data_IF_767485931601
#
_entry.id   IF_767485931601
#
_cell.length_a   1.000
_cell.length_b   1.000
_cell.length_c   1.000
_cell.angle_alpha   90.00
_cell.angle_beta   90.00
_cell.angle_gamma   90.00
#
_symmetry.space_group_name_H-M   'P 1'
#
loop_
_entity.id
_entity.type
_entity.pdbx_description
1 polymer ?
#
# COMPACT_ATOMS: atom_id res chain seq x y z
N UNK A 1 19.20 5.02 42.20
CA UNK A 1 19.31 5.36 40.97
C UNK A 1 17.44 5.51 40.43
N UNK A 2 17.51 6.47 40.15
CA UNK A 2 16.04 6.99 39.72
C UNK A 2 15.55 6.16 38.48
N UNK A 3 14.65 5.82 38.71
CA UNK A 3 13.97 4.62 37.65
C UNK A 3 13.37 5.83 36.52
N UNK A 4 13.88 6.21 35.51
CA UNK A 4 13.37 7.25 34.49
C UNK A 4 12.25 6.14 33.65
N UNK A 5 10.95 6.38 34.58
CA UNK A 5 9.31 6.35 33.82
C UNK A 5 9.51 6.83 32.49
N UNK A 6 9.30 5.67 31.42
CA UNK A 6 9.11 6.14 30.17
C UNK A 6 8.00 6.50 30.05
N UNK A 7 8.36 7.92 29.08
CA UNK A 7 6.62 8.61 28.85
C UNK A 7 5.62 7.88 27.73
N UNK A 8 4.51 8.32 28.13
CA UNK A 8 3.39 7.73 27.43
C UNK A 8 3.68 7.31 25.61
N UNK A 9 4.47 8.39 24.80
CA UNK A 9 4.78 8.50 24.05
C UNK A 9 6.09 6.73 23.65
N UNK A 10 7.20 7.20 24.55
CA UNK A 10 8.03 6.42 24.54
C UNK A 10 7.53 4.62 24.60
N UNK A 11 6.88 4.41 25.33
CA UNK A 11 6.13 3.75 25.53
C UNK A 11 4.74 2.87 24.43
N UNK A 12 4.44 3.66 23.92
CA UNK A 12 3.62 3.52 22.47
C UNK A 12 4.71 2.87 21.65
N UNK A 13 5.79 4.00 21.17
CA UNK A 13 6.59 3.34 20.09
C UNK A 13 7.57 1.98 20.26
N UNK A 14 7.54 1.62 22.05
CA UNK A 14 7.95 0.51 22.49
C UNK A 14 7.20 -0.62 21.88
N UNK A 15 5.95 -0.46 22.36
CA UNK A 15 4.95 -1.47 21.80
C UNK A 15 5.23 -1.63 20.52
N UNK A 16 4.50 -0.77 19.45
CA UNK A 16 4.41 -0.78 18.09
C UNK A 16 6.16 -1.37 17.63
N UNK A 17 7.16 -1.21 18.15
CA UNK A 17 8.26 -1.82 17.82
C UNK A 17 8.30 -3.08 18.28
N UNK A 18 8.23 -3.90 19.21
CA UNK A 18 7.97 -5.04 19.39
C UNK A 18 6.70 -6.12 18.70
N UNK A 19 5.58 -5.19 19.07
CA UNK A 19 4.53 -6.01 17.91
C UNK A 19 4.79 -6.62 16.04
N UNK A 20 5.60 -5.17 15.89
CA UNK A 20 5.89 -5.47 14.86
C UNK A 20 6.40 -6.41 14.37
N UNK A 21 7.93 -6.77 15.50
CA UNK A 21 9.22 -7.52 15.30
C UNK A 21 8.60 -8.78 15.42
N UNK A 22 7.87 -8.76 16.51
CA UNK A 22 7.10 -10.28 16.62
C UNK A 22 5.68 -10.55 15.04
N UNK A 23 5.38 -9.46 14.79
CA UNK A 23 4.24 -10.05 13.39
C UNK A 23 5.92 -10.19 12.14
N UNK A 24 7.31 -9.76 12.38
CA UNK A 24 8.23 -10.33 11.34
C UNK A 24 8.32 -11.67 11.74
N UNK A 25 8.75 -12.19 12.92
CA UNK A 25 9.52 -13.36 13.39
C UNK A 25 8.34 -14.41 12.99
N UNK A 26 7.04 -14.20 13.15
CA UNK A 26 6.35 -15.09 12.99
C UNK A 26 5.88 -15.27 11.50
N UNK A 27 6.23 -14.15 10.47
CA UNK A 27 6.17 -14.50 9.07
C UNK A 27 7.02 -15.21 8.78
N UNK A 28 8.63 -14.85 9.12
CA UNK A 28 9.40 -15.66 8.90
C UNK A 28 9.65 -17.29 8.78
N UNK A 29 8.58 -17.56 10.25
CA UNK A 29 8.01 -19.39 10.18
C UNK A 29 7.25 -19.67 9.41
N UNK A 30 6.91 -19.04 8.28
CA UNK A 30 5.90 -19.30 7.56
C UNK A 30 6.29 -19.87 6.34
N UNK A 31 5.90 -20.68 5.88
CA UNK A 31 6.39 -21.30 4.25
C UNK A 31 5.26 -20.83 3.22
N UNK A 32 5.84 -19.58 2.42
CA UNK A 32 5.56 -19.24 1.09
C UNK A 32 5.31 -20.78 -0.12
N UNK A 33 4.51 -20.94 -0.79
CA UNK A 33 4.26 -21.71 -1.88
C UNK A 33 3.52 -21.02 -3.09
N UNK A 34 4.02 -21.66 -4.34
CA UNK A 34 3.58 -21.46 -5.96
C UNK A 34 2.48 -21.97 -5.94
N UNK A 35 1.22 -22.16 -6.72
CA UNK A 35 0.36 -22.64 -7.16
C UNK A 35 1.02 -23.42 -8.17
N UNK A 36 0.51 -25.09 -8.33
CA UNK A 36 1.62 -25.83 -9.58
C UNK A 36 0.36 -27.15 -10.10
N UNK A 37 -0.95 -27.05 -8.83
CA UNK A 37 -2.64 -27.83 -9.53
C UNK A 37 -2.81 -27.06 -10.63
N UNK A 38 -2.83 -27.15 -11.96
CA UNK A 38 -3.54 -27.56 -13.15
C UNK A 38 -3.68 -26.12 -14.07
N UNK A 39 -2.86 -24.98 -13.32
CA UNK A 39 -2.75 -23.77 -14.50
C UNK A 39 -1.94 -23.07 -13.54
N UNK A 40 -0.29 -23.06 -13.60
CA UNK A 40 1.02 -22.42 -12.73
C UNK A 40 0.83 -21.35 -13.54
N UNK A 41 0.10 -21.42 -14.61
CA UNK A 41 0.74 -19.75 -15.50
C UNK A 41 1.04 -18.45 -15.05
N UNK A 42 -0.19 -17.92 -14.10
CA UNK A 42 0.54 -16.48 -13.71
C UNK A 42 1.63 -16.24 -12.72
N UNK A 43 1.17 -17.45 -11.94
CA UNK A 43 2.64 -17.50 -10.83
C UNK A 43 4.36 -17.54 -11.43
N UNK A 44 3.74 -18.35 -12.41
CA UNK A 44 5.15 -18.95 -13.15
C UNK A 44 5.59 -17.24 -14.20
N UNK A 45 4.38 -16.38 -14.77
CA UNK A 45 4.62 -15.49 -15.10
C UNK A 45 5.24 -14.67 -14.83
N UNK A 46 4.85 -14.71 -12.98
CA UNK A 46 5.53 -13.42 -12.28
C UNK A 46 6.40 -13.51 -11.63
N UNK A 47 6.94 -15.31 -11.51
CA UNK A 47 8.10 -15.05 -10.87
C UNK A 47 9.29 -14.84 -12.48
N UNK A 48 9.02 -15.30 -13.75
CA UNK A 48 10.02 -14.78 -14.96
C UNK A 48 9.93 -13.61 -15.11
N UNK A 49 8.69 -12.71 -14.83
CA UNK A 49 9.26 -11.23 -15.01
C UNK A 49 10.33 -10.41 -13.63
N UNK A 50 9.67 -11.32 -12.68
CA UNK A 50 10.52 -10.73 -11.61
C UNK A 50 12.31 -11.13 -11.49
N UNK A 51 12.69 -12.39 -12.31
CA UNK A 51 13.83 -12.98 -12.64
C UNK A 51 14.85 -11.62 -13.89
N UNK A 52 13.52 -11.61 -14.73
CA UNK A 52 13.96 -10.70 -15.72
C UNK A 52 14.33 -9.54 -15.60
N UNK A 53 13.79 -8.76 -14.46
CA UNK A 53 13.83 -7.23 -14.08
C UNK A 53 15.06 -7.47 -13.15
N UNK A 54 15.15 -8.55 -12.08
CA UNK A 54 16.68 -8.78 -11.45
C UNK A 54 18.16 -8.71 -12.37
N UNK A 55 17.83 -9.35 -13.70
CA UNK A 55 18.93 -9.02 -14.18
C UNK A 55 18.77 -7.94 -15.50
N UNK A 56 18.00 -7.14 -15.37
CA UNK A 56 17.69 -5.71 -15.91
C UNK A 56 17.30 -5.84 -17.15
N UNK A 57 16.47 -6.89 -17.63
CA UNK A 57 15.94 -7.38 -19.09
C UNK A 57 13.87 -6.68 -18.86
N UNK A 58 13.81 -5.95 -18.34
CA UNK A 58 12.66 -5.28 -17.88
C UNK A 58 11.56 -6.55 -17.43
N UNK A 59 10.51 -7.51 -18.38
CA UNK A 59 9.43 -8.22 -18.30
C UNK A 59 10.16 -9.47 -18.76
N UNK A 60 11.78 -9.46 -19.37
CA UNK A 60 11.96 -10.39 -20.15
C UNK A 60 11.17 -10.57 -21.80
N UNK A 61 11.62 -11.81 -22.44
CA UNK A 61 11.47 -11.64 -23.68
C UNK A 61 9.95 -11.67 -23.80
N UNK A 62 9.41 -10.70 -25.03
CA UNK A 62 7.96 -10.52 -25.19
C UNK A 62 7.61 -11.65 -26.06
N UNK A 63 5.81 -12.33 -25.13
CA UNK A 63 5.51 -13.40 -25.90
C UNK A 63 4.03 -12.61 -25.53
N UNK A 64 3.32 -13.63 -25.94
CA UNK A 64 1.61 -13.85 -25.76
C UNK A 64 0.90 -13.28 -24.24
N UNK A 65 1.75 -13.53 -23.55
CA UNK A 65 2.00 -13.57 -21.72
C UNK A 65 2.38 -12.68 -20.66
N UNK A 66 2.83 -11.89 -22.08
CA UNK A 66 3.85 -10.73 -21.09
C UNK A 66 3.22 -9.36 -20.30
N UNK A 67 2.07 -9.13 -21.53
CA UNK A 67 1.51 -8.36 -20.93
C UNK A 67 -0.20 -8.80 -20.46
N UNK A 68 -0.33 -10.05 -19.96
CA UNK A 68 -1.46 -10.19 -19.92
C UNK A 68 -2.09 -9.75 -18.39
N UNK A 69 -0.95 -9.44 -17.92
CA UNK A 69 -1.47 -9.04 -16.30
C UNK A 69 -0.82 -7.73 -15.91
N UNK A 70 -1.20 -7.10 -14.95
CA UNK A 70 -0.62 -5.91 -14.47
C UNK A 70 0.73 -6.31 -13.59
N UNK A 71 1.92 -5.52 -13.77
CA UNK A 71 2.91 -5.98 -13.37
C UNK A 71 3.99 -5.39 -12.81
N UNK A 72 3.17 -4.66 -11.62
CA UNK A 72 3.54 -4.48 -10.49
C UNK A 72 4.15 -5.52 -9.05
N UNK A 73 3.64 -6.66 -9.49
CA UNK A 73 4.20 -7.82 -8.37
C UNK A 73 5.81 -8.46 -8.92
N UNK A 74 5.77 -8.42 -10.37
CA UNK A 74 7.27 -8.74 -10.27
C UNK A 74 8.26 -7.80 -9.67
N UNK A 75 7.79 -6.17 -9.84
CA UNK A 75 9.01 -5.43 -9.39
C UNK A 75 9.04 -5.53 -7.88
N UNK A 76 7.60 -5.73 -7.58
CA UNK A 76 7.71 -6.03 -5.57
C UNK A 76 8.89 -7.16 -5.33
N UNK A 77 9.00 -8.18 -6.35
CA UNK A 77 9.36 -9.29 -5.91
C UNK A 77 11.16 -9.06 -6.59
N UNK A 78 11.46 -8.50 -7.47
CA UNK A 78 12.84 -7.67 -7.57
C UNK A 78 13.44 -7.16 -6.89
N UNK A 79 12.42 -6.04 -5.98
CA UNK A 79 13.04 -5.57 -5.09
C UNK A 79 13.21 -6.47 -3.95
N UNK A 80 12.78 -7.40 -3.14
CA UNK A 80 12.65 -7.76 -2.20
C UNK A 80 14.15 -8.58 -2.82
N UNK A 81 14.35 -9.19 -3.94
CA UNK A 81 15.35 -10.15 -4.34
C UNK A 81 16.48 -8.97 -3.80
N UNK A 82 16.66 -7.90 -4.76
CA UNK A 82 18.09 -7.04 -4.05
C UNK A 82 18.21 -6.47 -3.36
N UNK A 83 17.14 -6.56 -2.14
CA UNK A 83 17.20 -6.18 -0.66
C UNK A 83 17.52 -7.65 0.54
N UNK A 84 17.65 -8.62 -0.37
CA UNK A 84 17.95 -9.93 0.49
C UNK A 84 16.70 -10.11 1.26
N UNK A 85 15.40 -10.00 1.09
CA UNK A 85 14.09 -9.80 2.45
C UNK A 85 13.09 -11.20 1.68
N UNK A 86 13.22 -12.09 3.00
CA UNK A 86 12.73 -13.15 2.82
C UNK A 86 11.01 -12.25 2.21
N UNK A 87 10.45 -13.43 1.24
CA UNK A 87 9.00 -13.04 0.29
C UNK A 87 7.77 -13.00 1.52
N UNK A 88 7.64 -13.37 2.31
CA UNK A 88 6.79 -13.31 3.62
C UNK A 88 6.64 -12.01 4.56
N UNK A 89 8.31 -12.14 4.42
CA UNK A 89 8.96 -11.05 5.60
C UNK A 89 8.76 -9.12 5.08
N UNK A 90 9.00 -9.54 3.45
CA UNK A 90 8.67 -8.24 3.03
C UNK A 90 7.07 -7.74 2.72
N UNK A 91 6.05 -8.89 2.92
CA UNK A 91 4.61 -8.69 2.63
C UNK A 91 4.11 -8.44 3.81
N UNK A 92 4.56 -8.93 5.28
CA UNK A 92 4.59 -9.01 6.39
C UNK A 92 4.90 -7.30 6.99
N UNK A 93 6.25 -7.02 6.03
CA UNK A 93 6.67 -5.58 6.80
C UNK A 93 5.63 -4.49 5.83
N UNK A 94 5.28 -4.44 5.04
CA UNK A 94 4.37 -3.85 4.23
C UNK A 94 3.06 -3.90 4.82
N UNK A 95 2.49 -4.95 4.90
CA UNK A 95 1.49 -4.69 6.38
C UNK A 95 1.06 -3.82 7.57
N UNK A 96 2.05 -4.02 8.04
CA UNK A 96 3.01 -3.71 9.70
C UNK A 96 2.97 -2.11 8.86
N UNK A 97 3.64 -1.61 7.95
CA UNK A 97 3.88 -0.28 7.58
C UNK A 97 2.28 0.27 7.11
N UNK A 98 1.44 -0.71 6.48
CA UNK A 98 0.13 -0.02 6.70
C UNK A 98 -0.79 -0.04 7.76
N UNK A 99 -0.59 -0.69 8.14
CA UNK A 99 -1.61 -0.96 9.79
C UNK A 99 -0.86 -0.07 10.33
N UNK A 100 0.26 0.23 10.22
CA UNK A 100 0.94 2.13 11.19
C UNK A 100 0.29 3.29 10.91
N UNK A 101 0.75 3.22 9.59
CA UNK A 101 -0.58 4.48 9.06
C UNK A 101 -1.60 4.75 8.94
N UNK A 102 -2.83 3.53 8.97
CA UNK A 102 -4.18 3.75 9.49
C UNK A 102 -4.29 4.00 10.76
N UNK A 103 -3.54 3.56 12.10
CA UNK A 103 -3.42 3.51 13.06
C UNK A 103 -3.18 4.94 13.32
N UNK A 104 -2.26 5.52 12.93
CA UNK A 104 -2.07 7.00 12.74
C UNK A 104 -2.93 8.19 11.86
N UNK A 105 -3.26 7.39 11.56
CA UNK A 105 -4.68 7.93 10.20
C UNK A 105 -5.82 8.60 11.13
N UNK A 106 -5.95 7.67 12.18
CA UNK A 106 -7.45 7.50 13.47
C UNK A 106 -7.12 8.41 14.40
N UNK A 107 -5.87 8.91 14.27
CA UNK A 107 -5.26 9.64 16.33
C UNK A 107 -5.96 10.80 16.10
N UNK A 108 -6.58 11.75 15.38
CA UNK A 108 -7.16 13.04 15.55
C UNK A 108 -8.32 12.39 16.26
N UNK A 109 -9.00 11.23 16.44
CA UNK A 109 -10.58 10.91 16.79
C UNK A 109 -9.87 10.91 17.90
N UNK A 110 -9.17 11.23 18.90
CA UNK A 110 -8.92 10.87 19.82
C UNK A 110 -7.60 11.98 20.60
N UNK A 111 -7.67 12.76 19.86
CA UNK A 111 -6.76 14.39 20.19
C UNK A 111 -7.44 14.90 21.67
N UNK A 112 -8.76 14.85 21.80
CA UNK A 112 -9.09 14.99 23.30
C UNK A 112 -8.91 14.50 24.59
N UNK A 113 -8.24 13.17 24.60
CA UNK A 113 -8.26 12.56 25.19
C UNK A 113 -6.45 12.50 26.37
N UNK A 114 -6.51 11.99 27.17
CA UNK A 114 -4.56 11.82 27.85
C UNK A 114 -3.70 11.28 27.46
N UNK A 115 -2.77 11.76 27.14
CA UNK A 115 -1.58 11.04 26.38
C UNK A 115 -1.48 9.77 26.48
N UNK A 116 -2.17 9.19 27.64
CA UNK A 116 -1.53 7.85 28.39
C UNK A 116 -2.33 6.86 27.23
N UNK A 117 -3.72 8.15 27.39
CA UNK A 117 -4.95 6.86 26.22
C UNK A 117 -5.32 6.99 24.86
N UNK A 118 -4.64 8.01 24.71
CA UNK A 118 -4.55 8.17 22.78
C UNK A 118 -3.20 6.95 22.64
N UNK A 119 -2.57 7.21 23.42
CA UNK A 119 -1.38 6.33 22.70
C UNK A 119 -1.45 4.81 23.02
N UNK A 120 -2.51 4.15 24.21
CA UNK A 120 -2.71 3.12 24.29
C UNK A 120 -4.01 2.40 23.02
N UNK A 121 -5.17 3.49 22.77
CA UNK A 121 -5.65 3.25 21.26
C UNK A 121 -4.60 3.39 20.10
N UNK A 122 -4.05 4.06 19.98
CA UNK A 122 -3.00 3.73 18.69
C UNK A 122 -2.48 2.39 18.95
N UNK A 123 -2.18 2.00 19.48
CA UNK A 123 -0.94 1.08 20.11
C UNK A 123 -2.19 -0.52 19.41
N UNK A 124 -3.98 -0.33 20.47
CA UNK A 124 -4.45 -1.15 20.57
C UNK A 124 -5.04 -1.14 18.70
N UNK A 125 -5.08 0.14 18.17
CA UNK A 125 -5.52 0.22 16.46
C UNK A 125 -4.56 -1.01 15.60
N UNK A 126 -3.48 -0.42 16.04
CA UNK A 126 -2.20 -0.85 15.24
C UNK A 126 -2.20 -2.77 15.52
N UNK A 127 -2.08 -3.13 16.82
CA UNK A 127 -2.27 -4.53 17.05
C UNK A 127 -3.61 -5.06 16.58
N UNK A 128 -4.65 -4.67 16.58
CA UNK A 128 -5.35 -5.51 15.78
C UNK A 128 -6.09 -5.27 14.09
N UNK A 129 -4.99 -4.40 13.66
CA UNK A 129 -4.66 -4.46 12.25
C UNK A 129 -3.40 -5.06 12.03
N UNK A 130 -2.30 -4.99 12.53
CA UNK A 130 -1.20 -5.64 12.27
C UNK A 130 -1.47 -7.26 12.41
N UNK A 131 -2.40 -7.78 13.21
CA UNK A 131 -2.46 -9.29 13.78
C UNK A 131 -4.22 -9.69 13.10
N UNK A 132 -4.63 -9.11 11.77
CA UNK A 132 -5.72 -9.37 11.55
C UNK A 132 -5.84 -10.58 11.18
N UNK A 133 -6.88 -11.69 11.36
CA UNK A 133 -6.76 -12.77 10.58
C UNK A 133 -6.66 -12.98 9.48
N UNK A 134 -7.06 -12.34 8.60
CA UNK A 134 -7.07 -12.30 7.16
C UNK A 134 -5.51 -12.06 6.52
N UNK A 135 -4.99 -11.45 7.39
CA UNK A 135 -3.36 -11.01 7.07
C UNK A 135 -2.56 -12.02 7.05
N UNK A 136 -3.23 -13.24 7.78
CA UNK A 136 -2.47 -14.57 7.59
C UNK A 136 -3.22 -15.95 7.08
N UNK A 137 -3.81 -15.70 6.07
CA UNK A 137 -4.91 -16.64 5.21
C UNK A 137 -3.98 -17.17 4.26
N UNK A 138 -4.52 -17.89 4.37
CA UNK A 138 -3.50 -19.18 3.01
C UNK A 138 -3.29 -18.39 1.73
N UNK A 139 -4.09 -17.36 1.53
CA UNK A 139 -4.08 -16.91 -0.05
C UNK A 139 -2.62 -16.05 -0.01
N UNK A 140 -2.19 -15.41 1.46
CA UNK A 140 -1.16 -14.42 1.47
C UNK A 140 0.09 -14.91 1.92
N UNK A 141 0.22 -16.40 1.45
CA UNK A 141 1.32 -17.67 1.50
C UNK A 141 1.66 -17.47 0.07
N UNK A 142 0.63 -17.59 -0.75
CA UNK A 142 0.80 -17.70 -2.09
C UNK A 142 2.10 -16.32 -2.59
N UNK A 143 2.76 -17.06 -3.57
CA UNK A 143 3.45 -15.90 -4.21
C UNK A 143 3.17 -15.64 -5.28
N UNK A 144 1.95 -14.64 -4.74
CA UNK A 144 0.72 -13.74 -6.18
C UNK A 144 1.05 -12.40 -5.33
N UNK A 145 0.27 -11.75 -6.24
CA UNK A 145 -0.73 -10.53 -5.78
C UNK A 145 -1.61 -10.16 -4.57
N UNK A 146 -1.82 -11.35 -3.98
CA UNK A 146 -2.79 -11.25 -2.97
C UNK A 146 -1.81 -10.97 -1.53
N UNK A 147 -0.74 -11.25 -1.32
CA UNK A 147 0.55 -10.91 -0.49
C UNK A 147 0.10 -9.56 -0.40
N UNK A 148 0.58 -8.86 -1.66
CA UNK A 148 0.81 -7.21 -0.95
C UNK A 148 -0.73 -6.43 -1.21
N UNK A 149 -1.90 -6.91 -2.22
CA UNK A 149 -2.49 -5.94 -3.08
C UNK A 149 -3.19 -5.51 -1.49
N UNK A 150 -3.86 -5.99 -0.26
CA UNK A 150 -4.78 -5.36 0.77
C UNK A 150 -3.82 -4.56 1.36
N UNK A 151 -2.73 -5.01 1.41
CA UNK A 151 -1.80 -3.70 2.46
C UNK A 151 -1.95 -2.65 1.71
N UNK A 152 -1.52 -2.23 0.36
CA UNK A 152 -1.77 -1.43 -0.70
C UNK A 152 -2.88 -0.41 -1.01
N UNK A 153 -4.52 -0.86 -0.46
CA UNK A 153 -5.57 -0.96 -0.55
C UNK A 153 -5.94 0.33 1.06
N UNK A 154 -4.93 -0.76 1.98
CA UNK A 154 -5.29 -0.60 3.73
C UNK A 154 -4.46 0.84 3.34
N UNK A 155 -3.53 0.99 2.74
CA UNK A 155 -2.58 2.73 2.61
C UNK A 155 -3.31 3.69 1.94
N UNK A 156 -3.82 3.28 0.73
CA UNK A 156 -5.12 4.19 0.31
C UNK A 156 -6.28 4.54 1.30
N UNK A 157 -7.06 3.61 1.66
CA UNK A 157 -8.11 3.68 2.75
C UNK A 157 -7.20 4.97 3.93
N UNK A 158 -6.24 4.46 4.58
CA UNK A 158 -5.84 4.90 5.44
C UNK A 158 -5.12 6.50 5.04
N UNK A 159 -4.86 6.78 4.05
CA UNK A 159 -4.32 8.30 3.08
C UNK A 159 -5.52 9.14 3.17
N UNK A 160 -6.45 8.71 2.84
CA UNK A 160 -8.07 9.10 2.68
C UNK A 160 -8.50 9.55 3.81
N UNK A 161 -8.37 8.54 4.73
CA UNK A 161 -9.30 8.74 6.37
C UNK A 161 -8.19 10.04 7.38
N UNK A 162 -6.92 9.73 6.95
CA UNK A 162 -5.92 10.47 7.48
C UNK A 162 -6.03 12.04 7.01
N UNK A 163 -6.28 11.88 5.49
CA UNK A 163 -6.68 13.24 5.29
C UNK A 163 -8.32 14.22 5.56
N UNK A 164 -8.98 13.19 5.79
CA UNK A 164 -10.29 13.64 5.92
C UNK A 164 -10.52 14.14 7.24
N UNK A 165 -10.09 13.26 8.22
CA UNK A 165 -9.99 13.46 9.64
C UNK A 165 -8.95 15.03 10.28
N UNK A 166 -8.06 15.33 9.31
CA UNK A 166 -7.69 16.19 9.67
C UNK A 166 -7.73 17.43 8.88
N UNK A 167 -8.61 17.10 7.75
CA UNK A 167 -9.54 18.52 7.12
C UNK A 167 -10.94 18.84 7.84
N UNK A 168 -11.41 18.07 8.82
CA UNK A 168 -12.16 18.15 9.94
C UNK A 168 -11.98 18.85 11.31
N UNK A 169 -10.91 17.80 11.61
CA UNK A 169 -10.85 18.20 12.95
C UNK A 169 -9.70 18.76 13.81
N UNK A 170 -8.55 19.77 12.22
CA UNK A 170 -7.98 20.19 12.70
C UNK A 170 -7.35 21.31 11.21
N UNK A 171 -8.02 22.33 11.60
CA UNK A 171 -7.69 23.38 10.64
C UNK A 171 -5.81 23.53 10.39
N UNK A 172 -5.12 23.07 11.47
CA UNK A 172 -3.58 23.39 10.92
C UNK A 172 -2.80 22.36 9.85
N UNK A 173 -2.68 21.10 10.21
CA UNK A 173 -2.96 20.21 10.13
C UNK A 173 -2.42 20.01 8.43
N UNK A 174 -1.09 19.43 8.51
CA UNK A 174 -0.40 19.15 6.68
C UNK A 174 -1.51 17.93 6.45
N UNK A 175 -2.13 18.12 5.24
CA UNK A 175 -2.83 16.95 4.60
C UNK A 175 -2.16 16.70 3.94
N UNK A 176 -0.41 16.82 2.55
CA UNK A 176 -0.50 16.35 1.80
C UNK A 176 0.40 15.07 2.34
N UNK A 177 1.38 14.65 3.33
CA UNK A 177 1.71 13.71 3.11
C UNK A 177 -0.13 12.29 3.34
N UNK A 178 -0.73 12.68 3.89
CA UNK A 178 -1.77 11.62 3.51
C UNK A 178 -2.05 11.08 2.35
N UNK A 179 -2.21 12.62 1.92
CA UNK A 179 -2.91 12.17 -0.20
C UNK A 179 -1.89 11.78 -0.53
N UNK A 180 -0.35 12.19 -0.53
CA UNK A 180 0.57 11.37 -0.97
C UNK A 180 0.60 10.10 -0.45
N UNK A 181 -0.22 9.28 0.61
CA UNK A 181 -0.12 8.02 1.05
C UNK A 181 -1.00 7.65 0.26
N UNK A 182 -2.36 8.06 0.27
CA UNK A 182 -3.66 7.87 -0.69
C UNK A 182 -3.25 7.49 -2.08
N UNK A 183 -2.45 8.17 -2.49
CA UNK A 183 -1.97 8.37 -3.60
C UNK A 183 -0.69 7.47 -4.30
N UNK A 184 -0.02 7.26 -3.08
CA UNK A 184 0.90 5.80 -3.32
C UNK A 184 0.22 4.65 -3.88
N UNK A 185 -1.17 4.30 -2.24
CA UNK A 185 -1.42 3.20 -2.32
C UNK A 185 -2.63 3.13 -3.79
N UNK A 186 -3.01 4.21 -4.16
CA UNK A 186 -4.06 4.18 -5.68
C UNK A 186 -3.09 3.71 -6.61
N UNK A 187 -1.97 4.19 -7.02
CA UNK A 187 -0.97 3.52 -7.86
C UNK A 187 -0.56 2.71 -7.84
N UNK A 188 -0.12 1.90 -6.86
CA UNK A 188 0.60 0.67 -6.38
C UNK A 188 -0.52 -0.30 -6.90
N UNK A 189 -1.63 -0.19 -6.13
CA UNK A 189 -2.69 -0.85 -6.33
C UNK A 189 -3.21 -1.03 -7.96
N UNK A 190 -3.42 0.07 -8.24
CA UNK A 190 -3.72 0.09 -9.66
C UNK A 190 -2.82 -0.94 -10.85
N UNK A 191 -1.51 -0.69 -10.55
CA UNK A 191 -0.69 -1.62 -11.41
C UNK A 191 -0.46 -2.79 -10.57
N UNK A 192 -0.95 -3.27 -9.68
CA UNK A 192 -0.92 -4.56 -9.48
C UNK A 192 -2.43 -5.50 -9.43
N UNK A 193 -3.40 -5.35 -10.05
CA UNK A 193 -4.80 -5.80 -10.04
C UNK A 193 -5.34 -4.60 -11.51
N UNK A 194 -5.85 -5.74 -12.40
CA UNK A 194 -6.98 -4.71 -13.43
C UNK A 194 -8.19 -4.17 -13.15
N UNK A 195 -8.92 -5.30 -11.66
CA UNK A 195 -10.26 -4.67 -10.98
C UNK A 195 -9.87 -3.32 -10.07
N UNK A 196 -8.95 -3.27 -9.62
CA UNK A 196 -8.48 -2.44 -8.58
C UNK A 196 -9.02 -1.22 -8.83
N UNK A 197 -9.22 -0.58 -10.27
CA UNK A 197 -10.02 0.81 -10.60
C UNK A 197 -11.45 0.86 -10.31
N UNK A 198 -12.30 -0.48 -10.26
CA UNK A 198 -13.54 -0.64 -9.90
C UNK A 198 -14.20 0.06 -9.10
N UNK A 199 -13.16 0.21 -7.66
CA UNK A 199 -13.58 0.24 -6.52
C UNK A 199 -12.75 1.12 -6.00
N UNK A 200 -11.60 1.56 -6.26
CA UNK A 200 -10.52 2.45 -5.55
C UNK A 200 -10.97 3.72 -6.23
N UNK A 201 -11.22 3.58 -7.58
CA UNK A 201 -11.41 5.12 -8.10
C UNK A 201 -13.11 5.73 -7.62
N UNK A 202 -14.12 5.20 -7.52
CA UNK A 202 -15.05 5.49 -7.02
C UNK A 202 -15.01 6.37 -6.12
N UNK A 203 -14.35 5.66 -4.86
CA UNK A 203 -13.97 5.85 -3.33
C UNK A 203 -13.28 7.12 -3.42
N UNK A 204 -12.09 7.37 -4.57
CA UNK A 204 -11.46 8.20 -4.37
C UNK A 204 -11.52 9.82 -5.51
N UNK A 205 -13.33 9.35 -5.68
CA UNK A 205 -13.68 10.45 -6.70
C UNK A 205 -15.10 10.92 -5.65
N UNK A 206 -15.94 10.27 -4.76
CA UNK A 206 -16.40 10.30 -3.57
C UNK A 206 -15.88 11.41 -2.50
N UNK A 207 -14.43 10.87 -2.10
CA UNK A 207 -13.62 11.06 -0.54
C UNK A 207 -13.30 12.82 -1.72
N UNK A 208 -13.31 13.02 -2.79
CA UNK A 208 -12.42 14.06 -3.38
C UNK A 208 -13.76 15.35 -2.95
N UNK A 209 -14.17 14.83 -3.61
CA UNK A 209 -15.63 16.17 -4.18
C UNK A 209 -16.36 15.99 -2.13
N UNK A 210 -16.24 15.42 -1.36
CA UNK A 210 -16.47 15.72 0.09
C UNK A 210 -15.45 16.57 0.49
N UNK A 211 -14.10 16.53 0.08
CA UNK A 211 -12.95 17.48 1.03
C UNK A 211 -12.95 18.62 -0.19
N UNK A 212 -13.38 18.45 -1.84
CA UNK A 212 -13.69 19.63 -2.16
C UNK A 212 -14.81 20.69 -1.37
N UNK A 213 -15.61 20.13 -1.37
CA UNK A 213 -17.11 21.13 -0.66
C UNK A 213 -16.47 21.58 0.60
N UNK A 214 -15.82 20.69 1.68
CA UNK A 214 -15.42 20.77 2.79
C UNK A 214 -14.20 22.44 2.39
N UNK A 215 -13.15 22.56 1.50
CA UNK A 215 -12.29 23.08 1.26
C UNK A 215 -12.88 24.47 0.33
N UNK A 216 -13.70 24.00 -0.30
CA UNK A 216 -14.08 25.58 -0.96
C UNK A 216 -15.15 26.21 -0.12
N UNK A 217 -15.94 25.83 1.36
CA UNK A 217 -16.50 26.02 2.49
C UNK A 217 -15.53 27.15 3.10
N UNK A 218 -14.43 26.47 3.30
CA UNK A 218 -13.13 27.27 4.11
C UNK A 218 -12.27 28.30 3.48
N UNK A 219 -12.38 28.52 2.08
CA UNK A 219 -11.70 29.30 1.37
C UNK A 219 -10.37 28.84 1.67
N UNK A 220 -10.02 27.50 0.81
CA UNK A 220 -8.63 26.48 1.06
C UNK A 220 -8.22 26.41 -0.13
N UNK A 221 -7.62 27.38 -0.89
CA UNK A 221 -7.59 27.28 -2.76
C UNK A 221 -6.40 25.99 -2.72
N UNK A 222 -5.51 25.88 -1.90
CA UNK A 222 -3.86 25.33 -2.10
C UNK A 222 -4.37 23.97 -1.34
N UNK A 223 -5.25 23.98 -0.07
CA UNK A 223 -5.72 22.22 0.20
C UNK A 223 -6.76 21.91 -0.92
N UNK A 224 -7.45 22.80 -1.99
CA UNK A 224 -8.17 22.33 -3.10
C UNK A 224 -6.86 21.57 -4.28
N UNK A 225 -6.23 22.35 -4.44
CA UNK A 225 -5.10 21.64 -5.26
C UNK A 225 -4.10 20.50 -4.87
N UNK A 226 -4.28 20.29 -3.53
CA UNK A 226 -3.40 19.31 -3.15
C UNK A 226 -4.28 18.16 -3.12
N UNK A 227 -5.72 17.65 -3.35
CA UNK A 227 -6.60 16.82 -4.12
C UNK A 227 -6.25 16.18 -5.48
N UNK A 228 -5.60 16.92 -6.15
CA UNK A 228 -5.08 16.42 -7.63
C UNK A 228 -3.75 15.16 -7.07
N UNK A 229 -2.95 15.79 -6.43
CA UNK A 229 -1.94 14.77 -5.79
C UNK A 229 -2.14 13.52 -5.90
N UNK A 230 -3.13 12.17 -5.57
CA UNK A 230 -3.27 11.05 -5.82
C UNK A 230 -3.38 10.98 -7.37
N UNK A 231 -4.02 11.90 -7.86
CA UNK A 231 -4.31 11.38 -9.15
C UNK A 231 -2.96 11.75 -10.35
N UNK A 232 -2.55 12.96 -9.49
CA UNK A 232 -0.95 12.82 -10.20
C UNK A 232 -0.47 11.31 -9.66
N UNK A 233 -0.28 10.73 -9.01
CA UNK A 233 0.91 9.80 -8.72
C UNK A 233 0.33 8.56 -9.30
N UNK A 234 -1.46 8.50 -9.02
CA UNK A 234 -1.56 7.39 -10.31
C UNK A 234 -1.35 7.53 -11.74
N UNK A 235 -1.31 8.52 -12.35
CA UNK A 235 -1.16 8.68 -13.97
C UNK A 235 0.62 8.83 -13.71
N UNK A 236 1.15 8.92 -12.93
CA UNK A 236 2.55 8.71 -12.62
C UNK A 236 3.03 7.29 -13.04
N UNK A 237 2.14 6.67 -11.94
CA UNK A 237 2.72 5.08 -12.23
C UNK A 237 2.18 4.54 -13.69
N UNK A 238 0.84 4.74 -13.84
CA UNK A 238 0.60 4.13 -15.10
C UNK A 238 0.91 5.08 -16.08
N UNK A 239 1.92 5.71 -16.03
CA UNK A 239 2.42 6.44 -17.41
C UNK A 239 3.92 6.18 -17.28
N UNK A 240 4.42 5.46 -16.27
CA UNK A 240 5.85 4.79 -16.12
C UNK A 240 5.73 3.63 -16.58
N UNK A 241 4.98 2.83 -16.50
CA UNK A 241 4.46 1.54 -16.88
C UNK A 241 4.66 1.07 -18.44
N UNK A 242 3.69 2.43 -18.88
CA UNK A 242 3.04 2.48 -20.03
C UNK A 242 4.53 2.83 -21.04
N UNK A 243 5.24 3.64 -20.48
CA UNK A 243 6.83 4.22 -20.89
C UNK A 243 7.79 3.07 -21.09
N UNK A 244 7.73 1.82 -19.61
CA UNK A 244 8.52 1.21 -19.94
C UNK A 244 8.27 0.24 -20.87
N UNK A 245 7.03 -0.38 -20.68
CA UNK A 245 6.89 -0.96 -22.16
C UNK A 245 6.62 -0.53 -23.87
N UNK A 246 6.54 0.71 -23.74
CA UNK A 246 6.88 1.24 -25.08
C UNK A 246 8.44 1.13 -25.41
N UNK A 247 9.13 1.40 -24.33
CA UNK A 247 10.80 1.42 -24.53
C UNK A 247 11.19 -0.07 -25.07
N UNK A 248 10.84 -1.02 -24.03
CA UNK A 248 11.26 -2.78 -24.41
C UNK A 248 10.40 -3.36 -25.21
N UNK A 249 9.50 -2.77 -25.91
CA UNK A 249 8.26 -3.70 -26.44
C UNK A 249 7.45 -2.50 -27.13
N UNK A 250 8.18 -1.95 -28.00
CA UNK A 250 7.28 -1.17 -28.87
C UNK A 250 5.43 -0.80 -28.11
N UNK A 251 5.02 -1.38 -27.12
CA UNK A 251 3.77 -0.80 -26.79
C UNK A 251 3.52 -0.31 -25.97
N UNK A 252 2.83 0.81 -25.87
CA UNK A 252 2.07 1.75 -25.15
C UNK A 252 0.84 1.59 -23.86
N UNK A 253 1.29 0.88 -23.40
CA UNK A 253 -0.09 -0.17 -22.54
C UNK A 253 0.08 -0.68 -21.41
N UNK A 254 -0.77 -0.71 -20.47
CA UNK A 254 -0.50 -1.55 -18.91
C UNK A 254 -0.36 -2.87 -18.81
N UNK A 255 -1.40 -3.24 -19.41
CA UNK A 255 -1.79 -5.01 -19.72
C UNK A 255 -2.61 -5.20 -21.36
N UNK A 256 -2.91 -6.14 -22.02
CA UNK A 256 -3.47 -6.59 -22.74
C UNK A 256 -4.64 -6.29 -22.34
N UNK A 257 -5.43 -6.61 -21.21
CA UNK A 257 -6.83 -6.24 -20.63
C UNK A 257 -7.36 -4.89 -20.52
N UNK A 258 -6.29 -3.70 -20.74
CA UNK A 258 -6.55 -2.19 -20.86
C UNK A 258 -6.82 -2.26 -22.17
N UNK A 259 -6.78 -2.98 -23.39
CA UNK A 259 -6.91 -2.21 -24.73
C UNK A 259 -8.30 -3.06 -25.28
N UNK A 260 -8.50 -3.73 -24.87
CA UNK A 260 -9.87 -4.79 -25.03
C UNK A 260 -10.18 -5.75 -26.06
N UNK A 261 -8.92 -5.93 -26.47
CA UNK A 261 -8.38 -7.24 -27.28
C UNK A 261 -8.54 -8.51 -26.77
#
# INVERSE_FOLDING_TARGET
MSKRKLSPCGWMWLCLAALTALRLVLAGQQLAYVWVGGAPLDDELMFRAANSISAGQWLGGYDYLTLSKAMFFPVWLALLHALHLPYLVGGAALWCAASLLAAFALRPLWAGKTAPSAARRTAAVYAALAFLPSSWAAYTLRVYRDNIFPALCLVFFAGWAGAALRAVLDDTAKLLPWLAAAGAGLACAYVTREDAGLFLLPFAAAATLILLVTFWGQKKPRRIAGLLLPYAMLAAGVLGFCGLNQRYYGVFALSDFSQGS
#
